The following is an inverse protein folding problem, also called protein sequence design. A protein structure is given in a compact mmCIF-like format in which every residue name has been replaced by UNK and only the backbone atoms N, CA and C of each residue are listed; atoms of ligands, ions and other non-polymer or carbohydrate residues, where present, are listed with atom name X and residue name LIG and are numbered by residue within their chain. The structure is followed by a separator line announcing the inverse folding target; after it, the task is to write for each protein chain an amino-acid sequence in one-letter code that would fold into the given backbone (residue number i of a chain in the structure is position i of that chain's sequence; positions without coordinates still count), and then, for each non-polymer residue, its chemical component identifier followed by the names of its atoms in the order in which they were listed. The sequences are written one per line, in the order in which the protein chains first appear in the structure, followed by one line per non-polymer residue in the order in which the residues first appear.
data_IF_181147004975
#
_entry.id   IF_181147004975
#
_cell.length_a   1.000
_cell.length_b   1.000
_cell.length_c   1.000
_cell.angle_alpha   90.00
_cell.angle_beta   90.00
_cell.angle_gamma   90.00
#
_symmetry.space_group_name_H-M   'P 1'
#
loop_
_entity.id
_entity.type
_entity.pdbx_description
1 polymer ?
#
# COMPACT_ATOMS: atom_id res chain seq x y z
N UNK A 1 -11.15 16.35 2.41
CA UNK A 1 -9.55 15.27 3.01
C UNK A 1 -9.16 14.48 2.23
N UNK A 2 -7.90 14.02 1.54
CA UNK A 2 -7.47 12.88 0.92
C UNK A 2 -8.16 11.85 2.02
N UNK A 3 -8.15 11.89 3.27
CA UNK A 3 -8.46 11.00 4.33
C UNK A 3 -9.80 10.27 4.12
N UNK A 4 -10.76 10.92 3.86
CA UNK A 4 -12.43 10.70 3.27
C UNK A 4 -12.46 10.21 2.34
N UNK A 5 -11.51 9.52 1.82
CA UNK A 5 -11.26 8.39 0.79
C UNK A 5 -11.46 6.87 1.20
N UNK A 6 -10.71 6.33 2.26
CA UNK A 6 -10.38 5.13 2.15
C UNK A 6 -11.13 5.00 4.28
N UNK A 7 -11.44 3.86 4.42
CA UNK A 7 -11.65 2.95 5.09
C UNK A 7 -11.00 3.49 6.46
N UNK A 8 -11.22 2.61 7.22
CA UNK A 8 -10.48 2.56 8.88
C UNK A 8 -9.40 1.17 8.88
N UNK A 9 -10.17 0.39 8.13
CA UNK A 9 -8.96 -0.49 7.93
C UNK A 9 -8.08 -0.52 6.58
N UNK A 10 -8.41 0.39 5.64
CA UNK A 10 -7.52 0.49 4.31
C UNK A 10 -6.77 1.68 4.85
N UNK A 11 -6.85 2.82 5.90
CA UNK A 11 -6.29 3.75 6.12
C UNK A 11 -4.64 2.59 7.26
N UNK A 12 -5.59 1.87 8.14
CA UNK A 12 -4.55 1.17 9.12
C UNK A 12 -3.38 -0.28 8.20
N UNK A 13 -3.68 -0.72 6.93
CA UNK A 13 -2.72 -1.17 6.18
C UNK A 13 -1.71 -0.34 5.60
N UNK A 14 -2.77 0.51 4.91
CA UNK A 14 -1.56 1.70 4.39
C UNK A 14 -0.53 2.47 5.21
N UNK A 15 -1.17 2.91 6.23
CA UNK A 15 -0.06 2.75 7.69
C UNK A 15 1.08 1.98 8.15
N UNK A 16 0.70 0.49 7.98
CA UNK A 16 1.16 -0.19 7.82
C UNK A 16 2.49 -0.83 6.88
N UNK A 17 1.93 -0.56 5.60
CA UNK A 17 2.72 -0.29 4.40
C UNK A 17 4.28 0.77 4.26
N UNK A 18 3.39 2.08 4.83
CA UNK A 18 4.39 2.55 4.98
C UNK A 18 6.03 2.74 6.06
N UNK A 19 4.78 2.02 7.30
CA UNK A 19 6.01 1.49 8.08
C UNK A 19 6.92 0.50 7.40
N UNK A 20 5.92 -0.50 7.15
CA UNK A 20 7.11 -1.36 6.45
C UNK A 20 8.17 -1.37 5.56
N UNK A 21 8.03 -0.42 4.46
CA UNK A 21 8.60 0.27 3.45
C UNK A 21 10.46 0.98 4.01
N UNK A 22 9.96 0.95 5.29
CA UNK A 22 11.37 1.69 5.73
C UNK A 22 12.36 0.25 5.61
N UNK A 23 12.38 -0.26 5.46
CA UNK A 23 13.27 -1.85 5.53
C UNK A 23 13.47 -1.73 3.22
N UNK A 24 14.57 -2.37 3.14
CA UNK A 24 14.61 -2.85 1.84
C UNK A 24 14.24 -4.25 1.81
N UNK A 25 13.73 -4.17 0.46
CA UNK A 25 13.15 -5.43 -0.05
C UNK A 25 13.54 -5.72 -1.60
N UNK A 26 13.59 -7.04 -1.78
CA UNK A 26 12.53 -7.66 -3.66
C UNK A 26 11.32 -7.27 -4.01
N UNK A 27 11.18 -7.83 -4.93
CA UNK A 27 9.92 -7.91 -5.31
C UNK A 27 8.72 -8.98 -4.67
N UNK A 28 9.44 -10.22 -4.78
CA UNK A 28 9.01 -11.38 -3.89
C UNK A 28 9.11 -10.83 -2.69
N UNK A 29 9.26 -10.34 -1.89
CA UNK A 29 9.44 -10.31 -0.16
C UNK A 29 8.64 -9.27 -0.28
N UNK A 30 8.62 -8.20 -0.80
CA UNK A 30 7.35 -6.88 -0.64
C UNK A 30 5.74 -7.13 -1.14
N UNK A 31 6.00 -8.16 -1.57
CA UNK A 31 4.95 -8.69 -2.57
C UNK A 31 4.23 -9.80 -0.91
N UNK A 32 5.06 -10.90 -0.58
CA UNK A 32 4.71 -11.19 0.56
C UNK A 32 4.34 -10.62 2.02
N UNK A 33 5.12 -9.63 1.92
CA UNK A 33 4.92 -8.27 2.85
C UNK A 33 3.62 -8.04 2.88
N UNK A 34 3.15 -7.56 1.18
CA UNK A 34 1.85 -6.78 1.01
C UNK A 34 1.02 -7.86 1.47
N UNK A 35 0.45 -9.06 1.41
CA UNK A 35 -0.16 -10.13 1.68
C UNK A 35 -0.34 -10.12 3.64
N UNK A 36 0.91 -10.28 4.03
CA UNK A 36 0.68 -10.37 5.48
C UNK A 36 -0.17 -9.08 6.06
N UNK A 37 0.67 -7.93 5.33
CA UNK A 37 -0.36 -6.59 6.06
C UNK A 37 -1.98 -7.06 5.78
N UNK A 38 -1.80 -7.54 4.60
CA UNK A 38 -3.63 -7.18 4.51
C UNK A 38 -4.41 -8.71 5.18
N UNK A 39 -3.35 -9.50 6.33
CA UNK A 39 -3.72 -10.54 7.20
C UNK A 39 -4.12 -9.62 8.32
N UNK A 40 -3.02 -9.36 9.08
CA UNK A 40 -2.65 -8.51 10.21
C UNK A 40 -3.71 -7.68 10.41
N UNK A 41 -4.28 -6.56 8.98
CA UNK A 41 -4.67 -5.54 9.29
C UNK A 41 -6.95 -6.56 8.90
N UNK A 42 -6.49 -7.50 8.25
CA UNK A 42 -8.10 -8.03 8.30
C UNK A 42 -8.59 -7.18 7.24
N UNK A 43 -8.40 -6.84 6.45
CA UNK A 43 -8.46 -6.43 4.99
C UNK A 43 -8.59 -7.46 3.74
N UNK A 44 -9.14 -7.20 3.09
CA UNK A 44 -9.20 -8.10 1.78
C UNK A 44 -8.00 -8.08 1.44
N UNK A 45 -6.93 -8.79 0.42
CA UNK A 45 -5.82 -8.68 0.18
C UNK A 45 -6.62 -7.61 -1.53
N UNK A 46 -7.85 -8.24 -2.04
CA UNK A 46 -7.96 -7.74 -3.35
C UNK A 46 -8.35 -5.28 -2.92
N UNK A 47 -8.87 -6.00 -1.70
CA UNK A 47 -9.44 -4.43 -1.47
C UNK A 47 -8.36 -3.40 -1.00
N UNK A 48 -6.93 -4.19 -0.47
CA UNK A 48 -6.15 -3.43 0.16
C UNK A 48 -5.27 -3.17 -1.22
N UNK A 49 -5.20 -3.86 -2.58
CA UNK A 49 -4.47 -3.64 -3.28
C UNK A 49 -5.00 -2.37 -3.83
N UNK A 50 -6.24 -2.53 -4.48
CA UNK A 50 -7.34 -1.49 -5.14
C UNK A 50 -6.84 0.29 -4.20
N UNK A 51 -6.90 0.11 -2.77
CA UNK A 51 -6.79 0.74 -2.06
C UNK A 51 -4.90 1.67 -2.31
N UNK A 52 -4.13 0.51 -2.40
CA UNK A 52 -2.77 1.15 -2.98
C UNK A 52 -2.66 1.86 -4.25
N UNK A 53 -3.64 0.90 -5.24
CA UNK A 53 -3.99 1.51 -6.77
C UNK A 53 -4.57 3.21 -6.54
N UNK A 54 -5.72 3.37 -5.86
CA UNK A 54 -6.67 4.46 -5.42
C UNK A 54 -5.05 5.65 -5.29
N UNK A 55 -4.79 5.73 -3.84
CA UNK A 55 -3.56 6.42 -3.21
C UNK A 55 -2.58 6.71 -4.49
N UNK A 56 -1.79 5.13 -4.84
CA UNK A 56 -0.56 5.62 -5.65
C UNK A 56 -1.17 6.36 -7.09
N UNK A 57 -1.84 6.22 -7.95
CA UNK A 57 -2.62 6.58 -9.23
C UNK A 57 -3.92 7.00 -9.52
N UNK A 58 -4.22 7.23 -8.66
CA UNK A 58 -6.24 7.60 -8.49
C UNK A 58 -6.97 6.10 -9.14
N UNK A 59 -6.79 4.97 -9.19
CA UNK A 59 -7.05 4.03 -10.15
C UNK A 59 -7.34 2.79 -9.22
N UNK A 60 -8.48 1.89 -9.63
CA UNK A 60 -8.25 0.26 -9.18
C UNK A 60 -7.70 -0.73 -9.37
N UNK A 61 -6.93 -0.71 -10.08
CA UNK A 61 -6.26 -2.02 -10.78
C UNK A 61 -5.01 -1.14 -11.67
N UNK A 62 -3.55 -1.82 -11.63
CA UNK A 62 -2.42 -1.64 -12.03
C UNK A 62 -1.68 -2.76 -12.49
N UNK A 63 -0.55 -2.15 -12.98
CA UNK A 63 0.49 -3.73 -12.88
C UNK A 63 0.73 -3.80 -11.60
N UNK A 64 1.64 -5.61 -11.71
CA UNK A 64 2.30 -5.82 -10.08
C UNK A 64 2.41 -4.85 -9.00
N UNK A 65 1.90 -4.86 -7.89
CA UNK A 65 2.07 -3.98 -6.84
C UNK A 65 2.96 -3.41 -6.43
N UNK A 66 3.88 -5.09 -5.79
CA UNK A 66 5.21 -4.68 -5.26
C UNK A 66 6.02 -4.56 -6.59
N UNK A 67 5.87 -4.82 -7.90
CA UNK A 67 7.36 -4.42 -8.71
C UNK A 67 6.99 -2.51 -9.07
N UNK A 68 5.11 -2.04 -8.86
CA UNK A 68 5.33 -0.80 -8.99
C UNK A 68 5.46 0.28 -7.84
N UNK A 69 5.43 -0.26 -6.63
CA UNK A 69 5.78 0.57 -5.39
C UNK A 69 7.54 0.74 -5.55
N UNK A 70 8.40 -0.32 -5.85
CA UNK A 70 9.44 -0.15 -6.25
C UNK A 70 9.96 0.41 -7.15
N UNK A 71 9.34 0.53 -8.09
CA UNK A 71 9.68 1.67 -9.68
C UNK A 71 9.48 3.19 -9.12
N UNK A 72 8.32 3.18 -8.25
CA UNK A 72 8.21 4.76 -7.71
C UNK A 72 8.82 4.88 -6.37
N UNK A 73 9.45 4.14 -5.49
CA UNK A 73 10.32 4.32 -4.80
C UNK A 73 9.84 4.36 -3.65
N UNK A 74 10.27 3.79 -2.83
CA UNK A 74 9.68 3.69 -1.33
C UNK A 74 9.04 5.46 -0.18
N UNK A 75 9.66 6.49 -1.02
CA UNK A 75 9.80 7.48 -0.28
C UNK A 75 8.42 8.68 -0.48
N UNK A 76 8.04 8.14 -2.00
CA UNK A 76 7.31 8.52 -2.68
C UNK A 76 5.42 8.06 -1.61
N UNK A 77 5.80 6.52 -1.84
CA UNK A 77 4.85 5.98 -1.08
C UNK A 77 4.41 6.63 0.39
N UNK A 78 5.69 6.57 1.14
CA UNK A 78 5.49 6.93 2.22
C UNK A 78 4.61 8.57 2.49
N UNK A 79 5.34 9.15 1.58
CA UNK A 79 4.79 10.59 1.55
C UNK A 79 3.57 10.71 1.51
N UNK A 80 3.12 10.39 0.37
CA UNK A 80 1.38 10.08 0.44
C UNK A 80 0.01 9.51 1.06
N UNK A 81 1.24 8.17 1.68
CA UNK A 81 0.61 7.93 3.32
C UNK A 81 0.50 9.03 4.55
N UNK A 82 1.32 9.45 4.24
CA UNK A 82 1.82 10.86 5.46
C UNK A 82 0.30 11.72 5.50
N UNK A 83 -0.44 11.81 3.89
CA UNK A 83 -1.46 12.65 3.79
C UNK A 83 -3.03 11.90 4.12
N UNK A 84 -2.98 10.72 4.63
CA UNK A 84 -4.21 10.11 4.78
C UNK A 84 -4.37 9.58 6.44
#
# INVERSE_FOLDING_TARGET
SVRAKFDEKEVKALKLLAKKLEKKYNEAELSEEIYKIANDTGIAPKDFFKACYKLLINKERGPRLASFILTIGKNKVIKLVSQI
#
